data_IF_506312615857
#
_entry.id   IF_506312615857
#
_cell.length_a   1.000
_cell.length_b   1.000
_cell.length_c   1.000
_cell.angle_alpha   90.00
_cell.angle_beta   90.00
_cell.angle_gamma   90.00
#
_symmetry.space_group_name_H-M   'P 1'
#
loop_
_entity.id
_entity.type
_entity.pdbx_description
1 polymer ?
#
# COMPACT_ATOMS: atom_id res chain seq x y z
N UNK A 1 -38.60 -43.89 9.62
CA UNK A 1 -38.61 -42.77 10.10
C UNK A 1 -39.15 -41.55 8.60
N UNK A 2 -40.06 -41.63 8.30
CA UNK A 2 -40.66 -40.67 7.20
C UNK A 2 -40.28 -39.05 7.59
N UNK A 3 -40.09 -38.57 5.91
CA UNK A 3 -41.37 -37.26 5.75
C UNK A 3 -40.30 -35.65 5.89
N UNK A 4 -39.92 -35.10 5.14
CA UNK A 4 -40.31 -33.39 4.30
C UNK A 4 -40.40 -32.08 5.27
N UNK A 5 -39.18 -31.29 5.04
CA UNK A 5 -40.24 -29.79 4.86
C UNK A 5 -40.75 -29.17 5.49
N UNK A 6 -40.75 -28.05 6.18
CA UNK A 6 -41.85 -26.82 5.76
C UNK A 6 -40.72 -25.48 5.95
N UNK A 7 -40.92 -25.07 4.96
CA UNK A 7 -39.86 -23.37 4.63
C UNK A 7 -40.95 -22.74 5.06
N UNK A 8 -40.93 -21.62 5.83
CA UNK A 8 -41.94 -20.02 5.93
C UNK A 8 -40.94 -18.84 6.02
N UNK A 9 -40.67 -18.45 4.96
CA UNK A 9 -41.67 -17.20 4.56
C UNK A 9 -41.84 -16.39 6.35
N UNK A 10 -41.07 -15.34 6.28
CA UNK A 10 -41.52 -14.58 7.02
C UNK A 10 -41.88 -12.61 6.38
N UNK A 11 -42.97 -12.78 6.75
CA UNK A 11 -43.62 -11.45 6.43
C UNK A 11 -42.99 -10.46 5.98
N UNK A 12 -43.13 -9.49 5.22
CA UNK A 12 -42.97 -8.13 4.82
C UNK A 12 -44.18 -7.11 5.27
N UNK A 13 -44.23 -6.46 6.27
CA UNK A 13 -45.47 -5.86 6.37
C UNK A 13 -45.73 -4.25 5.85
N UNK A 14 -46.57 -3.81 4.74
CA UNK A 14 -47.19 -2.58 4.15
C UNK A 14 -47.55 -1.84 5.33
N UNK A 15 -46.77 -0.42 5.06
CA UNK A 15 -47.28 0.58 5.23
C UNK A 15 -47.32 2.25 4.65
N UNK A 16 -48.04 2.50 3.80
CA UNK A 16 -47.82 3.26 2.51
C UNK A 16 -47.43 5.08 3.81
N UNK A 17 -47.38 5.43 2.23
CA UNK A 17 -47.55 6.90 2.15
C UNK A 17 -47.03 8.31 2.51
N UNK A 18 -45.78 9.16 1.84
CA UNK A 18 -45.86 10.44 1.88
C UNK A 18 -45.15 11.19 2.94
N UNK A 19 -43.86 11.85 2.57
CA UNK A 19 -43.82 13.21 2.75
C UNK A 19 -42.52 13.48 1.61
N UNK A 20 -43.25 14.07 0.67
CA UNK A 20 -42.80 14.44 -0.26
C UNK A 20 -42.32 16.23 -0.16
N UNK A 21 -41.12 16.90 -0.24
CA UNK A 21 -40.90 18.51 -0.01
C UNK A 21 -39.60 18.54 -0.11
N UNK A 22 -38.68 19.10 -0.90
CA UNK A 22 -37.71 19.95 -0.46
C UNK A 22 -36.35 19.51 0.01
N UNK A 23 -35.41 19.41 -0.49
CA UNK A 23 -33.74 19.94 -0.45
C UNK A 23 -33.11 19.81 -1.80
N UNK A 24 -33.69 20.43 -3.01
CA UNK A 24 -32.92 20.82 -4.10
C UNK A 24 -32.47 22.11 -4.35
N UNK A 25 -31.13 21.96 -3.57
CA UNK A 25 -30.24 23.02 -3.53
C UNK A 25 -28.66 22.51 -4.06
N UNK A 26 -28.54 22.23 -4.89
CA UNK A 26 -26.72 22.20 -5.53
C UNK A 26 -26.66 21.24 -6.33
N UNK A 27 -27.42 20.76 -6.80
CA UNK A 27 -26.15 19.96 -8.42
C UNK A 27 -25.31 20.44 -9.00
N UNK A 28 -24.34 21.14 -8.27
CA UNK A 28 -23.23 21.80 -9.53
C UNK A 28 -22.48 20.20 -10.45
N UNK A 29 -23.39 20.13 -11.39
CA UNK A 29 -22.84 19.40 -12.62
C UNK A 29 -21.48 20.01 -12.89
N UNK A 30 -20.49 19.39 -12.00
CA UNK A 30 -19.39 19.80 -12.82
C UNK A 30 -19.09 18.91 -13.96
N UNK A 31 -18.80 19.09 -14.73
CA UNK A 31 -18.55 18.74 -16.37
C UNK A 31 -17.00 18.74 -16.40
N UNK A 32 -16.52 18.29 -15.61
CA UNK A 32 -15.46 17.17 -15.72
C UNK A 32 -15.31 16.03 -16.88
N UNK A 33 -14.79 17.05 -17.98
CA UNK A 33 -14.44 16.73 -19.08
C UNK A 33 -13.74 15.50 -18.55
N UNK A 34 -13.54 14.14 -18.46
CA UNK A 34 -12.56 12.91 -18.04
C UNK A 34 -12.89 12.33 -19.50
N UNK A 35 -12.20 13.00 -20.19
CA UNK A 35 -11.46 12.34 -21.46
C UNK A 35 -11.39 10.94 -20.77
N UNK A 36 -11.41 9.67 -21.48
CA UNK A 36 -11.58 8.49 -21.35
C UNK A 36 -9.96 7.93 -21.23
N UNK A 37 -9.27 8.48 -20.38
CA UNK A 37 -7.38 7.52 -19.76
C UNK A 37 -7.59 6.37 -19.92
N UNK A 38 -7.80 6.28 -21.27
CA UNK A 38 -6.94 4.87 -21.80
C UNK A 38 -5.94 4.75 -21.47
N UNK A 39 -6.34 4.40 -20.05
CA UNK A 39 -4.72 3.46 -19.58
C UNK A 39 -4.51 2.22 -20.12
N UNK A 40 -3.39 1.91 -21.55
CA UNK A 40 -3.39 0.48 -21.65
C UNK A 40 -3.09 -0.44 -21.14
N UNK A 41 -4.03 -1.39 -20.96
CA UNK A 41 -3.97 -2.94 -20.34
C UNK A 41 -2.70 -3.04 -19.97
N UNK A 42 -2.23 -3.31 -19.14
CA UNK A 42 -0.79 -3.91 -18.45
C UNK A 42 -0.75 -5.49 -19.57
N UNK A 43 0.07 -5.17 -20.56
CA UNK A 43 0.08 -6.37 -21.71
C UNK A 43 0.42 -7.46 -20.29
N UNK A 44 -0.14 -8.67 -20.24
CA UNK A 44 0.13 -9.38 -19.52
C UNK A 44 1.53 -10.45 -20.34
N UNK A 45 2.44 -10.06 -19.49
CA UNK A 45 3.80 -11.85 -19.81
C UNK A 45 3.66 -12.56 -19.83
N UNK A 46 3.43 -13.27 -20.83
CA UNK A 46 3.56 -14.66 -20.49
C UNK A 46 4.55 -15.77 -20.00
N UNK A 47 4.95 -15.63 -19.21
CA UNK A 47 5.80 -16.71 -18.47
C UNK A 47 6.51 -17.71 -18.60
N UNK A 48 7.19 -18.43 -19.83
CA UNK A 48 7.85 -20.03 -19.67
C UNK A 48 7.98 -20.66 -18.11
N UNK A 49 7.76 -21.87 -18.09
CA UNK A 49 7.61 -22.43 -16.95
C UNK A 49 9.12 -22.66 -16.38
N UNK A 50 10.44 -22.24 -16.90
CA UNK A 50 11.31 -22.45 -16.37
C UNK A 50 11.32 -20.77 -15.47
N UNK A 51 11.56 -19.74 -16.24
CA UNK A 51 10.98 -18.19 -15.99
C UNK A 51 10.10 -18.62 -14.66
N UNK A 52 9.08 -19.00 -14.28
CA UNK A 52 8.61 -18.88 -13.15
C UNK A 52 9.10 -19.40 -12.31
N UNK A 53 9.67 -20.46 -12.35
CA UNK A 53 10.65 -21.25 -11.43
C UNK A 53 11.95 -20.00 -10.59
N UNK A 54 12.50 -19.50 -11.85
CA UNK A 54 13.43 -19.13 -11.36
C UNK A 54 13.21 -17.54 -10.89
N UNK A 55 11.78 -17.25 -11.24
CA UNK A 55 11.77 -15.92 -10.83
C UNK A 55 10.98 -16.06 -9.67
N UNK A 56 10.41 -16.67 -9.25
CA UNK A 56 10.25 -17.52 -7.79
C UNK A 56 11.00 -17.62 -6.64
N UNK A 57 12.04 -18.58 -7.26
CA UNK A 57 13.26 -18.46 -6.16
C UNK A 57 13.83 -17.72 -5.96
N UNK A 58 14.35 -16.47 -7.11
CA UNK A 58 14.45 -14.80 -6.99
C UNK A 58 14.22 -14.01 -5.93
N UNK A 59 12.60 -14.40 -6.31
CA UNK A 59 11.48 -13.18 -5.87
C UNK A 59 11.83 -13.99 -3.86
N UNK A 60 11.68 -15.08 -3.39
CA UNK A 60 11.65 -15.52 -2.23
C UNK A 60 13.16 -15.30 -1.56
N UNK A 61 13.88 -15.01 -2.22
CA UNK A 61 15.55 -14.96 -1.75
C UNK A 61 15.61 -13.90 -1.58
N UNK A 62 15.43 -12.69 -2.34
CA UNK A 62 15.34 -11.53 -2.30
C UNK A 62 14.45 -10.59 -0.79
N UNK A 63 13.34 -11.47 -0.75
CA UNK A 63 12.06 -11.17 0.04
C UNK A 63 12.75 -11.63 1.79
N UNK A 64 13.73 -13.11 1.37
CA UNK A 64 13.85 -13.24 2.85
C UNK A 64 15.18 -12.12 3.89
N UNK A 65 16.01 -11.84 2.29
CA UNK A 65 17.23 -10.63 2.56
C UNK A 65 16.79 -9.40 3.39
N UNK A 66 15.66 -9.26 2.30
CA UNK A 66 15.13 -7.83 2.58
C UNK A 66 14.61 -7.85 4.12
N UNK A 67 13.93 -8.97 4.44
CA UNK A 67 13.04 -9.16 5.81
C UNK A 67 13.78 -8.97 6.93
N UNK A 68 15.24 -9.48 6.60
CA UNK A 68 16.19 -9.76 7.61
C UNK A 68 16.98 -8.78 7.90
N UNK A 69 17.40 -7.64 6.67
CA UNK A 69 17.78 -6.18 6.43
C UNK A 69 16.78 -5.10 7.24
N UNK A 70 15.56 -5.57 7.00
CA UNK A 70 14.41 -4.97 8.06
C UNK A 70 14.69 -4.71 9.42
N UNK A 71 14.81 -6.33 9.70
CA UNK A 71 14.69 -6.51 10.94
C UNK A 71 16.16 -6.09 11.94
N UNK A 72 17.54 -5.63 11.29
CA UNK A 72 18.76 -5.37 11.65
C UNK A 72 18.36 -3.64 11.63
N UNK A 73 17.54 -2.95 10.51
CA UNK A 73 17.57 -1.65 11.11
C UNK A 73 16.36 -1.25 12.12
N UNK A 74 15.21 -2.35 12.40
CA UNK A 74 14.25 -2.06 13.91
C UNK A 74 15.44 -2.13 14.77
N UNK A 75 16.22 -3.19 15.20
CA UNK A 75 16.69 -3.61 16.18
C UNK A 75 17.60 -2.24 16.45
N UNK A 76 18.73 -1.68 15.48
CA UNK A 76 19.76 -0.78 15.33
C UNK A 76 19.19 0.25 16.00
N UNK A 77 17.53 1.11 15.09
CA UNK A 77 16.89 1.94 15.56
C UNK A 77 16.52 1.76 16.83
N UNK A 78 15.54 0.39 17.60
CA UNK A 78 15.60 0.52 19.36
C UNK A 78 16.50 0.53 19.99
N UNK A 79 18.03 0.56 19.54
CA UNK A 79 19.36 0.30 20.35
C UNK A 79 19.77 2.15 20.43
N UNK A 80 19.46 2.81 19.63
CA UNK A 80 19.35 3.90 19.07
C UNK A 80 18.86 4.91 20.23
N UNK A 81 17.70 4.49 19.85
CA UNK A 81 16.61 5.33 20.47
C UNK A 81 16.45 4.84 22.36
N UNK A 82 17.23 3.76 22.54
CA UNK A 82 17.35 3.30 24.47
C UNK A 82 18.63 4.28 24.96
N UNK A 83 19.47 4.81 23.98
CA UNK A 83 20.67 5.07 24.10
C UNK A 83 20.68 6.60 23.95
N UNK A 84 19.48 7.37 23.62
CA UNK A 84 19.31 8.68 23.26
C UNK A 84 18.80 9.54 24.57
N UNK A 85 19.38 10.95 25.01
CA UNK A 85 19.54 11.11 26.09
C UNK A 85 18.11 12.45 26.08
N UNK A 86 17.96 12.87 24.76
CA UNK A 86 17.62 14.12 24.66
C UNK A 86 17.03 14.43 23.32
N UNK A 87 16.58 14.93 22.94
CA UNK A 87 15.54 15.39 21.58
C UNK A 87 16.68 15.59 20.44
N UNK A 88 17.43 16.08 20.47
CA UNK A 88 18.50 15.90 19.56
C UNK A 88 19.10 14.69 18.63
N UNK A 89 19.29 13.64 19.86
CA UNK A 89 19.78 12.36 20.11
C UNK A 89 18.98 11.46 18.92
N UNK A 90 17.38 11.57 19.90
CA UNK A 90 16.00 11.10 19.02
C UNK A 90 16.12 11.32 17.94
N UNK A 91 16.16 12.93 17.25
CA UNK A 91 16.04 13.23 15.70
C UNK A 91 17.35 12.38 15.19
N UNK A 92 19.00 12.66 15.49
CA UNK A 92 19.17 11.68 14.71
C UNK A 92 19.31 10.31 14.56
N UNK A 93 18.87 9.69 15.80
CA UNK A 93 18.23 8.23 15.57
C UNK A 93 17.42 7.81 14.74
N UNK A 94 16.26 8.75 14.37
CA UNK A 94 15.26 9.07 13.61
C UNK A 94 15.83 9.07 12.34
N UNK A 95 16.82 10.01 12.07
CA UNK A 95 17.04 10.70 10.68
C UNK A 95 18.14 9.04 10.20
N UNK A 96 19.11 8.88 11.08
CA UNK A 96 19.76 7.41 10.58
C UNK A 96 18.65 6.33 10.07
N UNK A 97 17.52 6.06 10.97
CA UNK A 97 16.69 5.36 10.12
C UNK A 97 16.34 5.45 9.25
N UNK A 98 15.58 6.31 9.07
CA UNK A 98 15.13 6.66 7.53
C UNK A 98 16.19 6.95 6.21
N UNK A 99 17.20 6.89 6.68
CA UNK A 99 18.57 6.77 5.62
C UNK A 99 18.91 5.35 5.38
N UNK A 100 18.49 4.84 6.63
CA UNK A 100 18.60 2.90 6.31
C UNK A 100 17.65 1.91 5.52
N UNK A 101 16.64 3.12 6.20
CA UNK A 101 15.01 2.01 5.36
C UNK A 101 15.07 2.69 3.76
N UNK A 102 15.86 4.02 3.34
CA UNK A 102 15.51 4.43 1.68
C UNK A 102 16.59 3.49 1.29
N UNK A 103 17.92 3.49 1.82
CA UNK A 103 18.99 2.44 1.06
C UNK A 103 18.37 1.19 0.82
N UNK A 104 17.93 0.88 1.76
CA UNK A 104 17.06 -0.81 1.57
C UNK A 104 16.04 -0.88 0.53
N UNK A 105 15.38 0.37 0.54
CA UNK A 105 14.52 0.46 -0.77
C UNK A 105 15.33 0.36 -2.18
N UNK A 106 16.29 0.92 -2.13
CA UNK A 106 17.24 1.48 -3.14
C UNK A 106 17.75 -0.20 -3.94
N UNK A 107 18.68 -0.14 -2.55
CA UNK A 107 18.84 -1.90 -3.18
C UNK A 107 17.93 -2.92 -2.97
N UNK A 108 17.00 -2.88 -2.85
CA UNK A 108 15.90 -4.05 -3.47
C UNK A 108 15.53 -3.59 -4.55
N UNK A 109 15.07 -2.71 -4.97
CA UNK A 109 14.89 -2.22 -6.58
C UNK A 109 16.25 -2.79 -7.40
N UNK A 110 16.85 -2.04 -6.91
CA UNK A 110 18.25 -2.88 -7.85
C UNK A 110 18.31 -4.08 -7.82
N UNK A 111 17.98 -5.00 -7.09
CA UNK A 111 18.54 -6.71 -7.17
C UNK A 111 17.48 -6.93 -8.00
N UNK A 112 16.09 -6.71 -7.81
CA UNK A 112 14.55 -6.65 -8.48
C UNK A 112 14.90 -6.30 -9.80
N UNK A 113 15.63 -5.10 -10.00
CA UNK A 113 15.76 -4.92 -12.22
C UNK A 113 16.88 -6.51 -12.15
N UNK A 114 17.75 -6.48 -11.63
CA UNK A 114 18.55 -7.74 -11.88
C UNK A 114 18.25 -8.58 -12.13
N UNK A 115 17.16 -9.57 -11.55
CA UNK A 115 16.86 -10.77 -11.47
C UNK A 115 16.10 -10.42 -12.73
N UNK A 116 14.99 -9.42 -12.81
CA UNK A 116 14.08 -9.40 -13.99
C UNK A 116 14.84 -9.50 -15.31
N UNK A 117 16.53 -8.59 -15.70
CA UNK A 117 17.39 -8.53 -16.87
C UNK A 117 18.01 -10.14 -16.67
N UNK A 118 18.25 -10.69 -16.02
CA UNK A 118 19.06 -12.27 -16.15
C UNK A 118 17.57 -12.85 -16.64
N UNK A 119 16.37 -12.39 -16.30
CA UNK A 119 15.66 -13.58 -16.67
C UNK A 119 14.44 -13.17 -18.35
N UNK A 120 15.39 -12.22 -18.84
CA UNK A 120 14.68 -11.54 -19.65
C UNK A 120 13.85 -10.71 -19.69
N UNK A 121 13.01 -10.02 -18.54
CA UNK A 121 11.62 -9.92 -18.18
C UNK A 121 11.37 -8.05 -18.45
N UNK A 122 10.59 -7.61 -18.57
CA UNK A 122 10.68 -6.36 -18.56
C UNK A 122 10.52 -5.45 -17.22
N UNK A 123 11.58 -4.51 -16.99
CA UNK A 123 11.93 -4.15 -15.40
C UNK A 123 10.61 -3.00 -14.71
N UNK A 124 10.27 -4.03 -13.85
CA UNK A 124 8.84 -3.24 -13.33
C UNK A 124 9.77 -1.53 -13.04
N UNK A 125 8.71 -1.13 -14.04
CA UNK A 125 8.60 0.67 -13.63
C UNK A 125 7.98 1.05 -12.30
N UNK A 126 8.80 1.23 -11.10
CA UNK A 126 8.46 1.47 -9.93
C UNK A 126 6.97 2.68 -10.15
N UNK A 127 5.90 2.82 -9.62
CA UNK A 127 4.47 3.29 -9.78
C UNK A 127 5.35 4.85 -9.29
N UNK A 128 5.71 5.74 -10.16
CA UNK A 128 5.76 6.80 -10.02
C UNK A 128 4.93 7.52 -9.70
N UNK A 129 4.89 8.21 -8.44
CA UNK A 129 3.51 9.02 -8.48
C UNK A 129 3.08 10.07 -9.27
N UNK A 130 2.71 9.46 -10.53
CA UNK A 130 1.91 10.34 -11.81
C UNK A 130 0.47 10.84 -10.99
N UNK A 131 0.10 10.71 -9.86
CA UNK A 131 -1.03 11.62 -9.57
C UNK A 131 -0.26 12.74 -8.98
N UNK A 132 -1.55 13.56 -9.13
CA UNK A 132 -2.04 14.98 -8.24
C UNK A 132 -1.67 14.54 -6.77
N UNK A 133 -0.38 15.35 -6.44
CA UNK A 133 0.21 15.38 -5.12
C UNK A 133 -0.92 16.07 -4.26
N UNK A 134 -2.06 15.12 -3.61
CA UNK A 134 -3.10 15.85 -3.10
C UNK A 134 -2.66 17.01 -1.65
N UNK A 135 -2.86 18.08 -1.97
CA UNK A 135 -2.60 18.84 -0.91
C UNK A 135 -3.26 18.47 0.36
N UNK A 136 -2.39 18.38 1.28
CA UNK A 136 -3.10 18.09 2.76
C UNK A 136 -3.76 17.12 3.28
N UNK A 137 -3.00 15.80 3.09
CA UNK A 137 -3.08 14.34 3.82
C UNK A 137 -1.82 15.24 5.06
N UNK A 138 -2.70 15.48 6.35
CA UNK A 138 -1.77 15.26 7.24
C UNK A 138 -0.70 14.48 7.32
N UNK A 139 0.76 14.11 7.55
CA UNK A 139 1.26 13.23 7.27
C UNK A 139 0.99 12.65 8.67
N UNK A 140 0.60 11.13 8.97
CA UNK A 140 0.28 11.04 10.23
C UNK A 140 1.52 10.85 11.55
N UNK A 141 0.97 12.12 12.38
CA UNK A 141 2.24 12.76 13.32
C UNK A 141 2.20 11.31 13.93
N UNK A 142 3.40 10.72 13.59
CA UNK A 142 3.92 9.73 14.86
C UNK A 142 3.76 10.77 16.18
N UNK A 143 2.70 10.84 17.10
CA UNK A 143 2.23 11.97 17.94
C UNK A 143 3.81 11.47 18.95
N UNK A 144 4.69 12.41 18.79
CA UNK A 144 5.57 11.88 19.79
C UNK A 144 4.87 11.93 21.33
N UNK A 145 4.66 10.88 22.30
CA UNK A 145 4.37 10.78 23.88
C UNK A 145 5.24 12.07 24.40
N UNK A 146 6.15 12.29 24.21
CA UNK A 146 7.29 13.72 24.75
C UNK A 146 6.51 15.07 24.13
N UNK A 147 5.55 14.89 23.39
CA UNK A 147 4.77 16.22 23.24
C UNK A 147 3.24 16.76 24.24
N UNK A 148 3.37 15.98 25.40
CA UNK A 148 2.01 15.51 26.34
C UNK A 148 3.21 15.99 27.86
N UNK A 149 4.29 16.84 27.77
CA UNK A 149 4.73 16.80 28.85
C UNK A 149 5.57 18.18 29.44
#
# INVERSE_FOLDING_TARGET
MSFIRRAQLVLIPPAAAALAMLLQVGSSQAQTGAAPSVRPAPTRIQLTPNQKSELFKGQRSLSLKAHSDQISILQKGERCLNEAKDLEALSACRQTERQARRELMNRNREEARALHQRLGLPVPQGRRGDGPRGKGGKAGAWSDPADQI
#
